data_IF_232573927690
#
_entry.id   IF_232573927690
#
_cell.length_a   1.000
_cell.length_b   1.000
_cell.length_c   1.000
_cell.angle_alpha   90.00
_cell.angle_beta   90.00
_cell.angle_gamma   90.00
#
_symmetry.space_group_name_H-M   'P 1'
#
loop_
_entity.id
_entity.type
_entity.pdbx_description
1 polymer ?
#
# COMPACT_ATOMS: atom_id res chain seq x y z
N UNK A 1 1.53 -51.44 41.04
CA UNK A 1 0.59 -50.36 41.18
C UNK A 1 1.63 -49.35 40.04
N UNK A 2 0.66 -48.83 39.45
CA UNK A 2 1.43 -47.78 38.41
C UNK A 2 1.40 -46.59 38.75
N UNK A 3 2.72 -45.93 39.18
CA UNK A 3 2.70 -44.24 39.62
C UNK A 3 2.67 -43.78 38.23
N UNK A 4 1.17 -43.03 38.20
CA UNK A 4 0.96 -41.58 36.64
C UNK A 4 1.43 -40.67 37.56
N UNK A 5 2.95 -40.10 37.06
CA UNK A 5 2.81 -38.82 37.35
C UNK A 5 2.37 -37.88 36.53
N UNK A 6 1.08 -37.33 36.83
CA UNK A 6 0.65 -36.28 36.66
C UNK A 6 1.18 -35.12 36.21
N UNK A 7 1.29 -34.79 35.24
CA UNK A 7 1.58 -33.73 34.14
C UNK A 7 1.28 -32.09 35.00
N UNK A 8 1.95 -31.60 35.38
CA UNK A 8 1.95 -30.02 35.59
C UNK A 8 0.86 -29.64 34.71
N UNK A 9 -0.13 -28.79 35.17
CA UNK A 9 -0.99 -27.70 34.10
C UNK A 9 -0.08 -26.58 33.68
N UNK A 10 -0.46 -26.73 32.66
CA UNK A 10 0.53 -25.13 31.58
C UNK A 10 0.25 -24.32 32.35
N UNK A 11 1.31 -23.29 32.82
CA UNK A 11 1.21 -21.64 33.38
C UNK A 11 0.31 -21.25 32.82
N UNK A 12 -0.37 -20.22 32.63
CA UNK A 12 -1.22 -19.45 32.44
C UNK A 12 -0.10 -18.10 31.51
N UNK A 13 -0.69 -18.02 30.36
CA UNK A 13 -0.11 -17.36 29.35
C UNK A 13 0.69 -15.89 30.02
N UNK A 14 2.07 -15.30 30.24
CA UNK A 14 2.39 -14.79 30.95
C UNK A 14 2.61 -13.12 30.55
N UNK A 15 1.46 -13.24 29.59
CA UNK A 15 1.61 -11.92 28.70
C UNK A 15 0.53 -11.02 29.04
N UNK A 16 1.31 -9.84 29.11
CA UNK A 16 0.00 -8.83 29.39
C UNK A 16 -0.57 -8.75 28.76
N UNK A 17 -2.27 -8.18 29.18
CA UNK A 17 -3.14 -8.08 28.54
C UNK A 17 -2.99 -7.52 27.39
N UNK A 18 -3.25 -7.47 26.13
CA UNK A 18 -3.26 -7.11 24.97
C UNK A 18 -3.61 -6.07 25.18
N UNK A 19 -3.35 -5.00 25.02
CA UNK A 19 -3.83 -3.06 25.33
C UNK A 19 -4.74 -3.27 24.02
N UNK A 20 -6.26 -2.83 24.07
CA UNK A 20 -6.77 -2.80 23.08
C UNK A 20 -6.24 -1.71 21.96
N UNK A 21 -5.92 -1.60 20.36
CA UNK A 21 -5.69 -0.69 19.65
C UNK A 21 -6.53 0.43 19.89
N UNK A 22 -5.92 1.56 20.19
CA UNK A 22 -6.52 2.82 20.15
C UNK A 22 -7.03 2.79 18.64
N UNK A 23 -8.49 3.14 18.47
CA UNK A 23 -8.83 3.57 16.89
C UNK A 23 -7.74 4.74 16.23
N UNK A 24 -7.02 4.55 14.96
CA UNK A 24 -6.64 5.56 14.36
C UNK A 24 -7.40 6.78 14.38
N UNK A 25 -7.51 7.60 14.94
CA UNK A 25 -7.70 8.65 14.31
C UNK A 25 -6.92 9.76 12.91
N UNK A 26 -6.37 9.16 12.38
CA UNK A 26 -5.74 9.59 11.34
C UNK A 26 -5.73 9.03 10.13
N UNK A 27 -6.61 9.64 9.40
CA UNK A 27 -7.13 9.31 7.77
C UNK A 27 -5.70 9.99 7.07
N UNK A 28 -4.48 9.27 6.18
CA UNK A 28 -4.02 9.68 4.82
C UNK A 28 -4.57 10.09 4.01
N UNK A 29 -4.02 11.34 3.32
CA UNK A 29 -4.74 11.89 2.34
C UNK A 29 -4.51 10.66 1.27
N UNK A 30 -5.09 10.55 0.20
CA UNK A 30 -5.17 9.96 -1.14
C UNK A 30 -4.32 10.54 -2.53
N UNK A 31 -4.07 9.80 -2.99
CA UNK A 31 -2.83 10.43 -4.10
C UNK A 31 -3.93 11.80 -4.90
N UNK A 32 -5.17 11.17 -5.19
CA UNK A 32 -6.10 11.91 -6.18
C UNK A 32 -6.28 13.59 -5.04
N UNK A 33 -6.80 13.35 -3.89
CA UNK A 33 -6.69 14.34 -3.13
C UNK A 33 -5.03 15.36 -3.30
N UNK A 34 -4.11 14.30 -2.77
CA UNK A 34 -2.94 15.25 -2.52
C UNK A 34 -2.15 15.81 -4.30
N UNK A 35 -2.67 15.09 -5.30
CA UNK A 35 -2.35 15.82 -6.54
C UNK A 35 -3.56 15.88 -7.62
N UNK A 36 -4.14 16.84 -8.21
CA UNK A 36 -5.79 17.13 -8.78
C UNK A 36 -5.29 16.45 -10.04
N UNK A 37 -4.32 16.77 -11.15
CA UNK A 37 -3.77 16.12 -12.20
C UNK A 37 -4.17 14.38 -12.15
N UNK A 38 -3.70 13.75 -10.94
CA UNK A 38 -3.77 12.58 -11.00
C UNK A 38 -5.16 11.69 -11.06
N UNK A 39 -6.28 12.46 -10.26
CA UNK A 39 -7.95 12.30 -10.28
C UNK A 39 -8.14 12.35 -11.54
N UNK A 40 -7.63 13.75 -12.44
CA UNK A 40 -8.16 14.28 -14.00
C UNK A 40 -8.02 12.81 -14.62
N UNK A 41 -6.59 12.47 -14.84
CA UNK A 41 -5.95 10.85 -15.38
C UNK A 41 -6.46 9.85 -15.03
N UNK A 42 -6.69 9.40 -13.94
CA UNK A 42 -7.62 8.23 -13.65
C UNK A 42 -8.61 8.45 -13.99
N UNK A 43 -9.60 9.56 -13.78
CA UNK A 43 -10.88 9.49 -14.00
C UNK A 43 -11.78 9.64 -16.02
N UNK A 44 -10.24 9.89 -16.82
CA UNK A 44 -9.72 9.82 -17.97
C UNK A 44 -9.95 8.11 -18.69
N UNK A 45 -8.46 7.36 -17.74
CA UNK A 45 -8.57 6.49 -18.03
C UNK A 45 -9.91 5.03 -17.75
N UNK A 46 -10.45 5.57 -16.44
CA UNK A 46 -11.69 5.10 -16.27
C UNK A 46 -12.56 5.05 -17.59
N UNK A 47 -12.95 6.23 -18.05
CA UNK A 47 -13.68 6.44 -19.39
C UNK A 47 -13.14 5.52 -20.05
N UNK A 48 -11.90 6.00 -21.17
CA UNK A 48 -11.66 5.42 -21.87
C UNK A 48 -11.45 3.71 -21.79
N UNK A 49 -11.18 3.07 -21.08
CA UNK A 49 -11.57 1.89 -20.58
C UNK A 49 -12.82 1.49 -20.71
N UNK A 50 -13.63 1.71 -20.09
CA UNK A 50 -14.82 1.59 -20.47
C UNK A 50 -15.73 1.34 -21.57
N UNK A 51 -14.84 2.78 -22.66
CA UNK A 51 -15.40 3.09 -24.11
C UNK A 51 -13.97 1.55 -24.77
N UNK A 52 -13.33 1.56 -24.37
CA UNK A 52 -12.37 0.31 -25.20
C UNK A 52 -13.20 -1.08 -25.08
N UNK A 53 -14.02 -1.59 -23.60
CA UNK A 53 -14.71 -2.72 -23.55
C UNK A 53 -15.94 -2.29 -24.50
N UNK A 54 -16.65 -1.35 -24.76
CA UNK A 54 -17.91 -1.25 -25.28
C UNK A 54 -17.79 -0.98 -27.13
N UNK A 55 -16.58 -0.58 -26.99
CA UNK A 55 -16.03 -0.74 -28.78
C UNK A 55 -15.78 -2.64 -29.44
N UNK A 56 -14.69 -2.99 -28.38
CA UNK A 56 -14.41 -4.70 -28.60
C UNK A 56 -15.96 -5.37 -28.96
N UNK A 57 -16.89 -5.13 -27.74
CA UNK A 57 -17.49 -6.17 -28.23
C UNK A 57 -18.36 -5.77 -29.48
N UNK A 58 -18.98 -4.61 -29.53
CA UNK A 58 -19.37 -3.82 -30.46
C UNK A 58 -18.75 -4.60 -31.97
N UNK A 59 -17.38 -4.24 -32.04
CA UNK A 59 -16.37 -5.54 -33.10
C UNK A 59 -16.86 -6.70 -33.04
N UNK A 60 -16.77 -7.64 -31.80
CA UNK A 60 -17.09 -8.83 -31.98
C UNK A 60 -18.70 -9.28 -32.42
N UNK A 61 -19.72 -8.88 -32.09
CA UNK A 61 -20.59 -8.59 -32.40
C UNK A 61 -20.90 -8.62 -34.06
N UNK A 62 -20.19 -7.72 -34.38
CA UNK A 62 -20.43 -7.69 -35.62
C UNK A 62 -19.80 -8.35 -36.57
N UNK A 63 -18.44 -9.27 -36.16
CA UNK A 63 -18.11 -9.95 -36.70
C UNK A 63 -18.26 -11.45 -36.55
N UNK A 64 -19.03 -11.98 -35.81
CA UNK A 64 -20.35 -12.65 -35.59
C UNK A 64 -21.28 -12.65 -36.34
N UNK A 65 -21.81 -12.16 -36.52
CA UNK A 65 -23.00 -11.29 -37.88
C UNK A 65 -22.15 -11.79 -38.89
N UNK A 66 -20.75 -11.20 -39.32
CA UNK A 66 -20.46 -11.65 -40.93
C UNK A 66 -20.05 -12.89 -40.90
N UNK A 67 -19.74 -13.42 -39.62
CA UNK A 67 -19.04 -15.16 -39.54
C UNK A 67 -20.81 -16.28 -40.20
N UNK A 68 -21.79 -15.69 -39.43
CA UNK A 68 -23.17 -16.38 -39.85
C UNK A 68 -23.99 -16.04 -41.04
N UNK A 69 -23.31 -14.75 -41.84
CA UNK A 69 -23.99 -14.48 -43.15
C UNK A 69 -22.98 -15.34 -44.11
N UNK A 70 -24.51 -16.75 -45.05
CA UNK A 70 -23.74 -17.28 -45.48
C UNK A 70 -24.65 -16.36 -47.19
N UNK A 71 -25.16 -15.45 -47.04
CA UNK A 71 -25.16 -14.62 -47.93
C UNK A 71 -24.46 -14.20 -49.33
N UNK A 72 -24.35 -14.23 -50.69
CA UNK A 72 -23.24 -14.24 -51.70
C UNK A 72 -23.33 -12.89 -51.67
N UNK A 73 -21.31 -12.35 -51.89
CA UNK A 73 -21.16 -11.06 -51.57
C UNK A 73 -21.14 -10.53 -53.02
N UNK A 74 -22.80 -9.92 -53.47
CA UNK A 74 -22.67 -9.51 -54.46
C UNK A 74 -22.53 -7.70 -55.02
N UNK A 75 -21.84 -7.84 -56.23
CA UNK A 75 -21.86 -6.48 -55.93
C UNK A 75 -22.89 -5.05 -56.71
N UNK A 76 -23.07 -3.89 -55.65
CA UNK A 76 -24.20 -3.04 -55.66
C UNK A 76 -25.25 -2.92 -57.32
N UNK A 77 -24.18 -2.90 -58.34
CA UNK A 77 -24.42 -2.86 -59.93
C UNK A 77 -24.97 -3.95 -60.50
N UNK A 78 -24.62 -4.92 -59.95
CA UNK A 78 -25.19 -6.60 -60.41
C UNK A 78 -26.36 -6.87 -59.67
N UNK A 79 -26.30 -6.21 -58.02
CA UNK A 79 -27.75 -6.84 -57.62
C UNK A 79 -29.13 -6.20 -58.29
N UNK A 80 -28.71 -4.60 -58.34
CA UNK A 80 -29.59 -3.72 -59.19
C UNK A 80 -30.45 -4.40 -60.71
N UNK A 81 -28.89 -5.26 -61.18
CA UNK A 81 -29.67 -5.97 -62.32
C UNK A 81 -30.47 -7.17 -62.46
N UNK A 82 -29.90 -7.85 -61.05
CA UNK A 82 -30.72 -9.13 -60.94
C UNK A 82 -31.99 -8.78 -59.86
N UNK A 83 -32.24 -7.75 -59.45
CA UNK A 83 -32.92 -7.54 -59.29
C UNK A 83 -33.99 -7.84 -57.20
N UNK A 84 -32.22 -8.69 -56.68
CA UNK A 84 -31.76 -8.75 -55.59
C UNK A 84 -31.47 -7.17 -54.49
N UNK A 85 -31.68 -7.60 -53.16
CA UNK A 85 -31.15 -6.69 -52.33
C UNK A 85 -29.66 -6.39 -52.47
N UNK A 86 -29.11 -5.85 -52.47
CA UNK A 86 -27.43 -5.42 -51.98
C UNK A 86 -27.15 -5.90 -51.11
N UNK A 87 -25.66 -6.41 -50.96
CA UNK A 87 -25.04 -7.16 -50.05
C UNK A 87 -24.29 -6.16 -49.09
N UNK A 88 -24.63 -6.30 -47.73
CA UNK A 88 -24.46 -5.29 -46.50
C UNK A 88 -22.72 -5.72 -45.93
N UNK A 89 -22.30 -6.85 -46.49
CA UNK A 89 -20.85 -7.44 -46.27
C UNK A 89 -19.95 -6.42 -46.11
N UNK A 90 -19.63 -5.34 -47.01
CA UNK A 90 -18.94 -4.11 -47.60
C UNK A 90 -18.59 -3.59 -46.26
N UNK A 91 -19.96 -3.39 -46.32
CA UNK A 91 -19.95 -1.84 -45.19
C UNK A 91 -19.81 -2.46 -43.77
N UNK A 92 -20.29 -3.64 -43.62
CA UNK A 92 -19.91 -4.33 -42.33
C UNK A 92 -18.41 -4.39 -41.77
N UNK A 93 -18.28 -5.06 -43.18
CA UNK A 93 -16.31 -4.71 -42.64
C UNK A 93 -15.57 -3.64 -42.63
N UNK A 94 -16.10 -2.71 -43.29
CA UNK A 94 -15.79 -1.34 -43.37
C UNK A 94 -15.90 -0.48 -41.66
N UNK A 95 -16.99 -0.74 -41.24
CA UNK A 95 -17.52 -0.91 -39.53
C UNK A 95 -16.20 -1.58 -38.88
N UNK A 96 -15.88 -2.91 -38.95
CA UNK A 96 -14.62 -3.56 -38.13
C UNK A 96 -13.49 -3.08 -38.33
N UNK A 97 -13.22 -2.58 -39.75
CA UNK A 97 -12.03 -1.59 -39.73
C UNK A 97 -12.13 -0.28 -39.02
N UNK A 98 -13.00 0.47 -39.05
CA UNK A 98 -13.27 1.50 -38.26
C UNK A 98 -13.13 1.18 -36.96
N UNK A 99 -13.88 0.15 -36.34
CA UNK A 99 -13.67 -0.36 -34.87
C UNK A 99 -12.24 -0.49 -34.17
N UNK A 100 -11.75 -1.10 -35.12
CA UNK A 100 -10.11 -1.85 -34.96
C UNK A 100 -9.27 -0.54 -34.91
N UNK A 101 -9.51 0.46 -35.87
CA UNK A 101 -8.36 1.71 -35.60
C UNK A 101 -8.56 2.41 -34.03
N UNK A 102 -10.01 2.43 -33.97
CA UNK A 102 -10.85 3.14 -32.76
C UNK A 102 -10.06 2.28 -31.70
N UNK A 103 -10.40 0.55 -31.40
CA UNK A 103 -9.54 0.08 -30.14
C UNK A 103 -7.76 0.35 -30.09
N UNK A 104 -7.17 0.45 -31.57
CA UNK A 104 -5.47 0.77 -31.44
C UNK A 104 -5.63 2.36 -30.87
N UNK A 105 -6.56 3.16 -31.40
CA UNK A 105 -6.40 4.65 -30.79
C UNK A 105 -6.41 4.58 -29.60
N UNK A 106 -7.92 3.93 -28.75
CA UNK A 106 -7.88 4.23 -27.44
C UNK A 106 -6.69 3.64 -26.52
N UNK A 107 -5.99 2.06 -26.97
CA UNK A 107 -4.60 1.66 -26.24
C UNK A 107 -3.93 2.51 -26.10
N UNK A 108 -3.11 3.16 -27.23
CA UNK A 108 -2.60 4.32 -27.22
C UNK A 108 -2.49 5.25 -26.31
N UNK A 109 -3.92 5.97 -26.19
CA UNK A 109 -4.38 6.50 -25.08
C UNK A 109 -4.27 6.38 -23.75
N UNK A 110 -4.68 5.01 -23.64
CA UNK A 110 -4.53 4.25 -22.23
C UNK A 110 -2.88 4.42 -22.02
N UNK A 111 -2.22 3.92 -22.73
CA UNK A 111 -1.14 3.72 -22.30
C UNK A 111 0.13 5.07 -22.30
N UNK A 112 -0.48 6.33 -22.93
CA UNK A 112 -0.08 7.55 -22.27
C UNK A 112 -0.73 7.73 -21.52
N UNK A 113 -1.95 7.81 -20.59
CA UNK A 113 -1.86 7.92 -19.44
C UNK A 113 -1.75 7.29 -18.25
N UNK A 114 -1.14 6.09 -18.70
CA UNK A 114 -0.49 5.05 -17.80
C UNK A 114 0.61 5.44 -17.20
N UNK A 115 1.19 6.31 -18.61
CA UNK A 115 2.68 6.68 -18.53
C UNK A 115 2.54 8.28 -17.29
N UNK A 116 1.67 8.73 -17.46
CA UNK A 116 1.49 10.17 -16.91
C UNK A 116 1.31 9.76 -15.51
N UNK A 117 0.21 8.67 -15.23
CA UNK A 117 0.06 8.52 -13.90
C UNK A 117 1.51 8.11 -12.77
N UNK A 118 2.44 7.23 -13.82
CA UNK A 118 3.37 7.11 -13.10
C UNK A 118 4.80 7.86 -13.10
N UNK A 119 4.92 8.83 -14.04
CA UNK A 119 5.61 9.97 -14.15
C UNK A 119 4.89 11.11 -12.57
N UNK A 120 3.53 10.98 -12.35
CA UNK A 120 2.77 12.25 -11.64
C UNK A 120 2.70 11.45 -9.62
N UNK A 121 2.87 10.00 -10.13
CA UNK A 121 2.78 9.32 -8.47
C UNK A 121 4.46 9.79 -7.24
N UNK A 122 5.70 10.16 -8.00
CA UNK A 122 6.49 10.33 -7.30
C UNK A 122 6.01 11.97 -6.22
N UNK A 123 5.58 12.99 -7.00
CA UNK A 123 4.82 14.04 -6.35
C UNK A 123 3.85 13.52 -5.04
N UNK A 124 2.86 12.91 -5.72
CA UNK A 124 2.02 12.26 -4.74
C UNK A 124 2.23 12.08 -3.40
N UNK A 125 3.36 10.90 -3.91
CA UNK A 125 3.96 10.85 -2.08
C UNK A 125 4.40 11.78 -1.41
N UNK A 126 5.26 12.58 -2.29
CA UNK A 126 5.78 13.29 -1.40
C UNK A 126 5.08 14.68 -0.82
N UNK A 127 3.50 14.49 -1.29
CA UNK A 127 2.77 15.84 -0.85
C UNK A 127 1.41 15.19 0.15
N UNK A 128 1.88 13.71 0.04
CA UNK A 128 0.74 12.83 1.19
C UNK A 128 2.08 13.07 2.29
N UNK A 129 3.11 12.68 1.89
CA UNK A 129 4.31 12.31 3.16
C UNK A 129 4.13 13.84 4.02
N UNK A 130 4.12 15.03 2.99
CA UNK A 130 4.33 16.67 3.42
C UNK A 130 2.35 16.66 4.08
N UNK A 131 1.91 16.25 3.83
CA UNK A 131 0.74 16.52 4.97
C UNK A 131 0.91 15.70 6.11
N UNK A 132 1.27 14.11 5.97
CA UNK A 132 1.90 13.09 7.26
C UNK A 132 2.32 14.04 8.13
N UNK A 133 3.75 14.87 7.75
CA UNK A 133 4.77 14.75 8.61
C UNK A 133 4.21 15.79 9.90
N UNK A 134 3.55 16.52 10.35
CA UNK A 134 2.86 17.64 11.63
C UNK A 134 2.46 16.48 12.38
N UNK A 135 1.42 15.46 12.02
CA UNK A 135 1.08 14.47 13.00
C UNK A 135 1.84 12.99 13.27
N UNK A 136 3.08 13.29 12.20
CA UNK A 136 4.16 12.34 12.56
C UNK A 136 4.98 12.85 13.67
N UNK A 137 5.25 14.47 13.68
CA UNK A 137 6.18 14.74 14.44
C UNK A 137 5.73 15.03 15.72
N UNK A 138 4.49 15.19 16.29
CA UNK A 138 3.70 15.04 17.51
C UNK A 138 3.39 13.69 18.06
N UNK A 139 3.63 12.43 17.15
CA UNK A 139 3.60 10.98 17.93
C UNK A 139 4.56 11.24 18.23
N UNK A 140 5.61 11.43 17.10
CA UNK A 140 7.49 11.21 17.26
C UNK A 140 7.65 11.85 18.46
N UNK A 141 7.16 13.17 19.07
CA UNK A 141 7.47 13.95 20.85
C UNK A 141 6.71 13.12 21.18
N UNK A 142 6.25 12.63 21.09
CA UNK A 142 5.34 12.25 22.67
C UNK A 142 5.73 10.27 22.63
N UNK A 143 6.13 9.74 21.82
CA UNK A 143 6.91 8.66 21.83
C UNK A 143 8.24 8.72 22.60
N UNK A 144 9.05 9.81 21.83
CA UNK A 144 10.10 10.30 22.51
C UNK A 144 10.45 10.98 24.22
N UNK A 145 9.84 11.76 24.74
CA UNK A 145 9.55 11.70 25.88
C UNK A 145 8.87 10.58 26.44
N UNK A 146 8.15 9.89 26.20
CA UNK A 146 7.92 8.69 27.18
C UNK A 146 8.88 7.72 27.12
N UNK A 147 9.82 7.63 26.05
CA UNK A 147 11.32 6.67 25.93
C UNK A 147 12.13 7.60 26.84
N UNK A 148 12.39 8.62 26.63
CA UNK A 148 13.26 9.82 27.95
C UNK A 148 13.06 9.06 29.53
N UNK A 149 11.44 8.75 29.66
CA UNK A 149 11.38 8.39 31.59
C UNK A 149 11.65 7.23 31.67
N UNK A 150 11.48 6.16 30.30
CA UNK A 150 12.06 4.98 30.06
C UNK A 150 13.78 4.88 30.48
N UNK A 151 14.66 5.56 29.85
CA UNK A 151 15.51 5.67 30.13
C UNK A 151 16.50 5.79 31.54
N UNK A 152 15.36 7.33 32.25
CA UNK A 152 15.73 7.61 33.32
C UNK A 152 15.19 6.50 34.22
N UNK A 153 14.37 6.06 34.67
CA UNK A 153 14.23 4.41 35.14
C UNK A 153 14.94 3.31 34.98
N UNK A 154 15.28 3.46 33.73
CA UNK A 154 16.13 2.16 33.22
C UNK A 154 17.79 2.18 34.37
N UNK A 155 18.31 3.78 34.00
CA UNK A 155 19.39 4.02 34.66
C UNK A 155 19.20 3.92 36.42
N UNK A 156 17.98 4.65 36.70
CA UNK A 156 17.72 3.95 38.55
C UNK A 156 18.35 2.50 38.30
N UNK A 157 17.31 1.91 37.90
CA UNK A 157 17.46 0.53 38.07
C UNK A 157 18.85 -0.25 37.95
N UNK A 158 19.84 0.04 36.91
CA UNK A 158 21.21 -0.06 37.30
C UNK A 158 22.08 0.39 38.01
N UNK A 159 21.59 1.70 38.34
CA UNK A 159 22.35 2.04 39.91
C UNK A 159 21.91 1.41 40.83
N UNK A 160 21.22 0.84 40.61
CA UNK A 160 20.58 0.06 42.25
C UNK A 160 20.86 -1.34 42.43
N UNK A 161 21.03 -2.05 41.20
CA UNK A 161 22.30 -3.31 40.79
C UNK A 161 23.46 -2.71 41.19
N UNK A 162 24.15 -1.90 40.86
CA UNK A 162 25.79 -1.59 40.97
C UNK A 162 25.55 -1.12 42.52
N UNK A 163 24.94 -0.76 43.12
CA UNK A 163 24.87 -0.30 44.56
C UNK A 163 24.74 -2.18 45.51
N UNK A 164 24.27 -2.86 44.92
CA UNK A 164 24.43 -4.30 44.86
C UNK A 164 25.66 -4.68 45.44
N UNK A 165 26.32 -4.66 43.69
CA UNK A 165 27.63 -5.31 43.69
C UNK A 165 28.46 -4.74 44.57
N UNK A 166 28.19 -3.30 44.64
CA UNK A 166 29.64 -2.71 45.38
C UNK A 166 29.64 -3.56 46.69
N UNK A 167 28.57 -3.95 47.49
CA UNK A 167 28.81 -4.68 48.34
C UNK A 167 29.27 -5.84 48.48
N UNK A 168 29.49 -6.37 47.46
CA UNK A 168 30.17 -7.75 47.03
C UNK A 168 29.41 -8.73 46.58
N UNK A 169 27.87 -8.28 46.82
CA UNK A 169 26.28 -9.50 46.43
C UNK A 169 26.38 -9.40 44.98
N UNK A 170 26.10 -10.72 44.72
CA UNK A 170 25.64 -10.63 43.26
C UNK A 170 23.61 -10.25 43.38
N UNK A 171 23.51 -9.54 42.20
CA UNK A 171 21.76 -9.46 42.26
C UNK A 171 21.45 -10.48 41.11
N UNK A 172 22.25 -11.65 41.24
CA UNK A 172 21.37 -12.65 40.27
C UNK A 172 20.34 -13.23 40.85
N UNK A 173 20.28 -13.54 42.21
CA UNK A 173 19.39 -13.94 43.04
C UNK A 173 17.88 -13.48 43.00
N UNK A 174 18.09 -12.13 42.62
CA UNK A 174 16.67 -11.42 42.17
C UNK A 174 15.73 -11.66 40.90
N UNK A 175 17.03 -12.68 40.16
CA UNK A 175 16.33 -12.62 38.35
C UNK A 175 16.52 -12.29 37.39
N UNK A 176 15.44 -12.31 36.56
CA UNK A 176 15.68 -11.43 35.24
C UNK A 176 14.63 -10.26 35.52
N UNK A 177 15.71 -9.34 36.62
CA UNK A 177 14.97 -7.60 36.53
C UNK A 177 15.65 -7.18 35.30
N UNK A 178 17.21 -7.12 34.47
CA UNK A 178 17.43 -6.39 34.00
C UNK A 178 17.03 -6.60 32.65
N UNK A 179 16.33 -5.35 31.82
CA UNK A 179 15.65 -5.53 30.58
C UNK A 179 16.95 -5.29 29.47
N UNK A 180 17.41 -6.64 28.87
CA UNK A 180 18.73 -6.56 28.29
C UNK A 180 18.54 -5.82 26.70
N UNK A 181 17.31 -5.64 26.24
CA UNK A 181 16.42 -5.40 24.96
C UNK A 181 16.85 -3.51 25.06
N UNK A 182 17.32 -3.13 26.41
CA UNK A 182 17.59 -1.54 26.57
C UNK A 182 18.87 -1.75 26.15
N UNK A 183 20.05 -2.25 25.97
CA UNK A 183 21.02 -2.11 25.87
C UNK A 183 22.05 -1.99 27.80
N UNK A 184 22.97 -1.44 27.53
CA UNK A 184 23.67 -0.84 28.81
C UNK A 184 23.94 0.52 28.83
N UNK A 185 23.59 1.13 30.22
CA UNK A 185 23.50 2.54 29.87
C UNK A 185 25.47 3.19 30.18
N UNK A 186 25.99 2.23 30.54
CA UNK A 186 27.51 2.64 30.60
C UNK A 186 28.19 2.57 29.43
N UNK A 187 27.95 1.84 28.27
CA UNK A 187 28.37 1.93 27.14
C UNK A 187 27.63 2.82 26.15
N UNK A 188 27.97 3.79 25.77
CA UNK A 188 27.73 4.74 24.79
C UNK A 188 27.02 4.42 23.23
N UNK A 189 27.96 2.87 22.27
CA UNK A 189 27.49 2.64 21.80
C UNK A 189 25.75 1.43 22.41
N UNK A 190 25.61 1.01 23.29
CA UNK A 190 24.62 0.15 24.10
C UNK A 190 23.46 1.15 23.99
N UNK A 191 23.35 2.05 24.46
CA UNK A 191 22.27 3.09 24.88
C UNK A 191 21.19 3.12 23.56
N UNK A 192 20.46 2.18 23.44
CA UNK A 192 19.48 1.67 22.43
C UNK A 192 18.29 3.10 22.62
N UNK A 193 18.10 3.67 23.35
CA UNK A 193 16.88 4.55 23.85
C UNK A 193 17.56 6.09 23.55
N UNK A 194 18.64 5.95 23.93
CA UNK A 194 19.69 7.71 22.99
C UNK A 194 19.74 7.72 21.81
N UNK A 195 20.13 6.62 21.38
CA UNK A 195 20.68 6.15 19.97
C UNK A 195 19.13 6.57 19.23
N UNK A 196 18.37 6.14 19.68
CA UNK A 196 17.17 6.44 18.64
C UNK A 196 16.52 7.57 18.64
N UNK A 197 16.56 8.20 19.64
CA UNK A 197 16.45 9.92 19.76
C UNK A 197 16.94 10.79 19.08
N UNK A 198 18.75 10.36 19.09
CA UNK A 198 19.72 10.81 18.13
C UNK A 198 19.05 10.49 17.04
N UNK A 199 18.96 9.22 16.43
CA UNK A 199 18.20 8.94 14.89
C UNK A 199 17.53 10.00 14.51
N UNK A 200 15.88 10.35 15.69
CA UNK A 200 15.08 10.70 15.26
C UNK A 200 15.57 12.78 14.86
N UNK A 201 16.47 12.95 15.39
CA UNK A 201 17.13 14.27 15.87
C UNK A 201 18.01 14.46 14.60
N UNK A 202 18.67 13.30 13.84
CA UNK A 202 18.83 13.44 12.97
C UNK A 202 18.19 13.69 11.50
N UNK A 203 17.39 12.93 11.93
CA UNK A 203 15.95 12.93 10.37
C UNK A 203 15.43 14.15 10.25
N UNK A 204 15.11 15.21 11.60
CA UNK A 204 14.95 16.83 11.39
C UNK A 204 13.34 16.38 12.13
N UNK A 205 13.20 15.55 13.53
CA UNK A 205 12.63 15.66 14.06
C UNK A 205 12.39 16.38 15.80
N UNK A 206 11.58 17.23 16.12
CA UNK A 206 11.72 18.43 17.35
C UNK A 206 11.45 17.28 18.46
N UNK A 207 12.70 16.36 18.73
CA UNK A 207 12.67 15.43 19.81
C UNK A 207 13.57 16.08 21.04
#
# INVERSE_FOLDING_TARGET
MPIFNKAKPPKADARPAQVEPRKSTYTALSPRDAVPSIAADEDMLNKLTAEKIVTADSRHALQEILRGDDSLDIDPAVSKLLGEPPSDKAQKRKRIADLQIKEQTLEQAIALLNERLRIARPSAEKAILAAARPEAEKRISALADALKVVDAAHLELEDLLEAIEDQGVSWGSLGQIKPFFLGSHRDAGQRKIANYIGELKAAGYGV
#
